data_IF_655545397092
#
_entry.id   IF_655545397092
#
_cell.length_a   1.000
_cell.length_b   1.000
_cell.length_c   1.000
_cell.angle_alpha   90.00
_cell.angle_beta   90.00
_cell.angle_gamma   90.00
#
_symmetry.space_group_name_H-M   'P 1'
#
loop_
_entity.id
_entity.type
_entity.pdbx_description
1 polymer ?
#
# COMPACT_ATOMS: atom_id res chain seq x y z
N UNK A 1 1.54 39.27 31.22
CA UNK A 1 2.21 39.62 30.29
C UNK A 1 4.14 39.93 30.61
N UNK A 2 4.50 40.09 31.89
CA UNK A 2 5.57 39.91 32.21
C UNK A 2 6.33 38.88 32.36
N UNK A 3 5.55 37.61 32.39
CA UNK A 3 6.39 36.21 32.16
C UNK A 3 6.77 36.09 31.32
N UNK A 4 6.03 35.86 29.56
CA UNK A 4 6.04 35.90 28.83
C UNK A 4 7.31 36.62 27.97
N UNK A 5 7.73 37.36 28.70
CA UNK A 5 9.45 38.30 28.29
C UNK A 5 10.57 37.85 29.12
N UNK A 6 10.35 37.35 29.84
CA UNK A 6 11.51 36.46 30.63
C UNK A 6 12.26 35.06 29.49
N UNK A 7 11.42 34.73 28.81
CA UNK A 7 12.26 33.29 28.19
C UNK A 7 12.67 34.14 26.74
N UNK A 8 12.29 34.76 26.42
CA UNK A 8 13.63 35.35 24.90
C UNK A 8 14.35 35.74 25.25
N UNK A 9 14.99 36.20 26.44
CA UNK A 9 16.38 36.95 27.00
C UNK A 9 17.49 35.79 26.95
N UNK A 10 17.50 34.65 26.76
CA UNK A 10 18.23 33.05 26.81
C UNK A 10 18.63 32.89 25.75
N UNK A 11 18.53 33.34 23.93
CA UNK A 11 18.73 33.21 22.86
C UNK A 11 19.79 33.67 21.91
N UNK A 12 20.44 35.10 22.71
CA UNK A 12 21.07 35.73 22.45
C UNK A 12 22.37 35.51 22.99
N UNK A 13 23.38 35.65 21.67
CA UNK A 13 24.81 35.07 21.92
C UNK A 13 25.56 36.15 23.10
N UNK A 14 26.14 35.58 23.94
CA UNK A 14 26.64 37.03 24.57
C UNK A 14 27.64 37.89 23.98
N UNK A 15 28.13 37.66 22.99
CA UNK A 15 28.98 38.10 21.75
C UNK A 15 28.00 39.55 21.54
N UNK A 16 26.62 39.45 21.85
CA UNK A 16 25.76 40.76 21.21
C UNK A 16 25.64 41.72 22.25
N UNK A 17 25.85 41.52 23.60
CA UNK A 17 25.58 42.16 24.99
C UNK A 17 26.61 42.92 25.07
N UNK A 18 27.96 43.30 24.55
CA UNK A 18 28.70 44.35 24.49
C UNK A 18 29.16 45.96 23.53
N UNK A 19 27.56 45.82 22.57
CA UNK A 19 27.90 46.79 21.84
C UNK A 19 26.77 47.90 22.97
N UNK A 20 27.37 49.19 23.18
CA UNK A 20 27.31 50.56 23.86
C UNK A 20 25.73 51.12 23.11
N UNK A 21 24.16 51.41 23.49
CA UNK A 21 23.33 51.91 22.99
C UNK A 21 23.29 53.25 22.31
N UNK A 22 23.48 53.04 20.97
CA UNK A 22 23.48 54.67 20.33
C UNK A 22 21.54 54.56 20.29
N UNK A 23 21.69 56.18 20.58
CA UNK A 23 20.26 56.68 20.93
C UNK A 23 19.48 56.31 19.13
N UNK A 24 18.66 55.20 19.74
CA UNK A 24 17.79 54.87 18.35
C UNK A 24 16.59 55.91 18.65
N UNK A 25 16.08 56.30 18.32
CA UNK A 25 15.14 57.48 17.83
C UNK A 25 14.00 56.70 17.72
N UNK A 26 12.68 56.68 18.24
CA UNK A 26 11.23 56.23 18.88
C UNK A 26 10.94 55.67 17.77
N UNK A 27 11.22 54.57 17.01
CA UNK A 27 10.45 54.01 16.15
C UNK A 27 8.83 54.15 16.40
N UNK A 28 8.17 54.94 15.60
CA UNK A 28 7.18 55.07 15.86
C UNK A 28 6.28 52.89 15.98
N UNK A 29 5.45 53.30 16.73
CA UNK A 29 4.41 52.17 17.34
C UNK A 29 3.74 52.05 15.86
N UNK A 30 4.17 51.12 15.04
CA UNK A 30 3.84 50.64 14.14
C UNK A 30 2.58 49.33 14.65
N UNK A 31 1.48 49.34 14.26
CA UNK A 31 0.31 48.28 14.69
C UNK A 31 0.83 47.28 14.53
N UNK A 32 1.16 46.48 15.31
CA UNK A 32 1.36 45.19 14.88
C UNK A 32 0.07 44.59 14.50
N UNK A 33 -0.06 43.68 13.00
CA UNK A 33 -0.61 43.68 12.18
C UNK A 33 -0.39 42.71 12.38
N UNK A 34 -1.05 41.52 12.89
CA UNK A 34 -1.61 40.07 13.65
C UNK A 34 -1.67 39.48 11.72
N UNK A 35 -1.86 40.02 10.82
CA UNK A 35 -2.41 39.18 9.48
C UNK A 35 -1.11 39.08 9.03
N UNK A 36 -0.01 40.68 8.95
CA UNK A 36 1.28 40.81 8.61
C UNK A 36 2.14 39.28 9.22
N UNK A 37 1.75 39.42 10.42
CA UNK A 37 3.00 38.26 11.19
C UNK A 37 2.59 36.72 10.66
N UNK A 38 1.06 36.27 10.71
CA UNK A 38 0.96 34.64 10.19
C UNK A 38 1.17 34.56 8.60
N UNK A 39 1.33 35.72 7.96
CA UNK A 39 1.50 35.53 6.64
C UNK A 39 3.27 35.34 6.53
N UNK A 40 3.87 36.42 7.25
CA UNK A 40 4.95 35.89 7.54
C UNK A 40 5.64 34.62 8.03
N UNK A 41 5.14 34.21 9.37
CA UNK A 41 5.16 33.20 10.14
C UNK A 41 4.79 31.52 8.86
N UNK A 42 3.99 31.75 7.99
CA UNK A 42 4.15 30.74 7.19
C UNK A 42 4.85 30.61 5.98
N UNK A 43 5.07 32.20 5.29
CA UNK A 43 6.83 32.33 4.62
C UNK A 43 8.02 31.46 5.20
N UNK A 44 8.06 31.86 6.53
CA UNK A 44 9.13 31.14 7.39
C UNK A 44 9.33 29.79 7.43
N UNK A 45 7.58 29.34 8.14
CA UNK A 45 7.90 27.72 8.13
C UNK A 45 7.80 26.98 6.60
N UNK A 46 7.79 27.98 5.88
CA UNK A 46 7.34 26.89 4.19
C UNK A 46 9.25 26.99 3.27
N UNK A 47 9.96 28.43 3.95
CA UNK A 47 11.34 28.45 3.74
C UNK A 47 11.97 27.36 4.15
N UNK A 48 11.98 26.88 5.89
CA UNK A 48 12.79 25.22 6.14
C UNK A 48 12.48 24.04 5.65
N UNK A 49 13.42 23.44 5.09
CA UNK A 49 13.39 22.43 4.80
C UNK A 49 13.33 20.75 6.27
N UNK A 50 12.02 20.22 5.16
CA UNK A 50 11.93 19.21 5.91
C UNK A 50 12.95 17.75 5.36
N UNK A 51 13.02 16.63 6.05
CA UNK A 51 13.86 15.37 5.97
C UNK A 51 13.08 14.29 5.30
N UNK A 52 11.59 14.51 4.47
CA UNK A 52 11.01 13.22 4.28
C UNK A 52 11.75 12.82 3.01
N UNK A 53 12.43 13.24 2.51
CA UNK A 53 13.33 12.87 0.96
C UNK A 53 14.79 11.70 1.85
N UNK A 54 14.88 11.72 3.00
CA UNK A 54 16.07 11.28 3.29
C UNK A 54 15.28 9.83 3.67
N UNK A 55 13.96 9.15 4.21
CA UNK A 55 13.21 8.23 4.30
C UNK A 55 13.25 7.58 2.90
N UNK A 56 12.39 8.49 1.51
CA UNK A 56 12.17 7.68 0.49
C UNK A 56 12.43 8.28 -0.70
N UNK A 57 13.48 9.24 -0.70
CA UNK A 57 14.50 9.72 -2.20
C UNK A 57 13.91 10.51 -3.06
N UNK A 58 12.57 11.08 -2.39
CA UNK A 58 11.28 12.13 -3.39
C UNK A 58 11.66 13.04 -2.63
N UNK A 59 12.25 13.80 -3.95
CA UNK A 59 12.63 15.56 -3.60
C UNK A 59 11.36 16.25 -3.74
N UNK A 60 10.55 17.66 -3.20
CA UNK A 60 10.03 17.91 -3.59
C UNK A 60 10.07 19.56 -3.21
N UNK A 61 10.11 20.35 -4.11
CA UNK A 61 10.43 21.84 -3.85
C UNK A 61 9.05 22.56 -3.46
N UNK A 62 7.87 22.57 -4.04
CA UNK A 62 6.50 22.71 -3.05
C UNK A 62 6.84 22.86 -2.20
N UNK A 63 7.02 22.06 -1.08
CA UNK A 63 6.90 21.77 0.53
C UNK A 63 8.50 22.03 1.02
N UNK A 64 9.19 21.57 0.46
CA UNK A 64 10.89 21.34 0.92
C UNK A 64 11.10 20.57 1.58
N UNK A 65 10.44 19.44 1.33
CA UNK A 65 10.60 17.62 1.97
C UNK A 65 9.51 17.83 3.02
N UNK A 66 8.74 18.71 3.49
CA UNK A 66 8.19 18.63 4.27
C UNK A 66 6.77 17.52 4.28
N UNK A 67 6.01 17.56 3.14
CA UNK A 67 4.74 17.54 3.55
C UNK A 67 3.26 17.89 3.28
N UNK A 68 3.84 18.88 4.29
CA UNK A 68 2.51 20.26 4.39
C UNK A 68 3.30 21.40 3.45
N UNK A 69 2.41 22.84 3.31
CA UNK A 69 2.36 23.82 3.12
C UNK A 69 1.95 24.52 4.02
N UNK A 70 2.32 25.81 4.52
CA UNK A 70 1.15 26.82 5.40
C UNK A 70 1.11 27.97 4.54
N UNK A 71 -0.13 28.11 5.39
CA UNK A 71 -0.94 29.42 4.25
C UNK A 71 -1.52 30.10 5.88
N UNK A 72 -1.92 31.48 5.23
CA UNK A 72 -3.29 32.39 5.71
C UNK A 72 -4.25 32.50 5.27
N UNK A 73 -5.17 32.47 5.35
CA UNK A 73 -6.20 32.77 4.86
C UNK A 73 -7.13 33.78 5.19
N UNK A 74 -6.67 34.80 5.39
CA UNK A 74 -6.83 36.11 6.34
C UNK A 74 -8.02 35.91 7.38
N UNK A 75 -7.96 34.84 8.07
CA UNK A 75 -8.65 34.96 9.07
C UNK A 75 -7.95 33.60 10.04
N UNK A 76 -7.71 32.80 9.43
CA UNK A 76 -6.72 31.45 10.66
C UNK A 76 -5.22 31.00 9.83
N UNK A 77 -4.50 30.97 10.63
CA UNK A 77 -2.68 30.01 10.34
C UNK A 77 -3.52 28.55 9.84
N UNK A 78 -2.94 28.40 8.78
CA UNK A 78 -3.53 27.03 8.47
C UNK A 78 -2.30 26.05 7.50
N UNK A 79 -2.94 25.17 7.55
CA UNK A 79 -1.75 23.86 6.71
C UNK A 79 -2.30 22.75 5.77
N UNK A 80 -1.96 23.00 4.53
CA UNK A 80 -2.37 21.51 4.01
C UNK A 80 -1.18 20.69 3.49
N UNK A 81 -2.10 19.05 2.74
CA UNK A 81 -0.87 18.33 2.82
C UNK A 81 -0.51 18.84 1.34
N UNK A 82 0.71 18.97 1.02
CA UNK A 82 1.32 18.65 -0.29
C UNK A 82 0.79 17.05 -1.31
N UNK A 83 0.93 17.74 -2.29
CA UNK A 83 0.55 17.21 -3.28
C UNK A 83 1.44 15.39 -3.43
N UNK A 84 2.95 15.68 -3.33
CA UNK A 84 3.93 15.35 -2.96
C UNK A 84 3.61 13.94 -1.84
N UNK A 85 2.96 14.16 -1.18
CA UNK A 85 2.65 12.97 0.14
C UNK A 85 1.60 11.69 -0.74
N UNK A 86 1.03 12.02 -1.94
CA UNK A 86 0.49 11.13 -2.52
C UNK A 86 1.79 10.37 -2.68
N UNK A 87 2.50 10.82 -4.16
CA UNK A 87 3.82 9.65 -4.54
C UNK A 87 4.55 9.02 -3.31
N UNK A 88 4.14 9.49 -2.27
CA UNK A 88 5.73 9.13 -0.95
C UNK A 88 4.41 7.80 -0.58
N UNK A 89 2.73 8.17 -0.21
CA UNK A 89 2.03 7.21 0.13
C UNK A 89 2.36 5.95 -0.79
N UNK A 90 2.30 6.11 -2.52
CA UNK A 90 2.43 5.13 -3.42
C UNK A 90 3.78 4.33 -3.11
N UNK A 91 4.92 5.11 -3.05
CA UNK A 91 6.46 4.59 -2.52
C UNK A 91 5.84 3.48 -1.45
N UNK A 92 5.62 3.73 -0.36
CA UNK A 92 5.56 3.60 1.08
C UNK A 92 4.60 2.39 0.88
N UNK A 93 3.77 1.99 0.51
CA UNK A 93 2.82 0.91 -0.14
C UNK A 93 3.53 -0.27 -0.82
N UNK A 94 4.00 0.69 -1.84
CA UNK A 94 4.92 -0.34 -2.66
C UNK A 94 6.18 -1.22 -1.77
N UNK A 95 6.68 -0.72 -0.87
CA UNK A 95 7.97 -1.10 -0.15
C UNK A 95 7.54 -2.56 0.85
N UNK A 96 6.63 -1.80 1.48
CA UNK A 96 5.64 -2.23 2.68
C UNK A 96 4.84 -3.26 1.91
N UNK A 97 4.47 -3.63 0.61
CA UNK A 97 3.55 -4.41 0.24
C UNK A 97 3.80 -6.18 0.20
N UNK A 98 5.58 -6.10 0.18
CA UNK A 98 5.86 -7.52 0.04
C UNK A 98 6.30 -8.15 -1.40
N UNK A 99 5.67 -7.27 -2.30
CA UNK A 99 5.80 -7.64 -3.77
C UNK A 99 7.40 -7.60 -4.44
N UNK A 100 7.88 -6.46 -3.49
CA UNK A 100 9.55 -6.17 -3.97
C UNK A 100 9.72 -5.58 -5.91
N UNK A 101 10.34 -6.41 -6.13
CA UNK A 101 10.71 -5.89 -7.83
C UNK A 101 9.92 -6.64 -8.68
N UNK A 102 8.95 -7.68 -8.11
CA UNK A 102 7.74 -7.49 -8.85
C UNK A 102 6.75 -6.67 -9.50
N UNK A 103 7.31 -5.81 -8.80
CA UNK A 103 5.94 -4.50 -9.18
C UNK A 103 6.45 -3.71 -9.69
N UNK A 104 8.01 -3.69 -10.56
CA UNK A 104 8.73 -2.88 -11.38
C UNK A 104 8.49 -4.02 -13.12
N UNK A 105 8.52 -4.99 -12.44
CA UNK A 105 8.78 -6.49 -14.00
C UNK A 105 7.52 -6.61 -14.16
N UNK A 106 6.15 -6.73 -13.48
CA UNK A 106 4.72 -7.21 -13.69
C UNK A 106 3.97 -5.84 -13.35
N UNK A 107 3.89 -5.04 -14.78
CA UNK A 107 2.61 -4.13 -14.96
C UNK A 107 1.70 -4.98 -15.87
N UNK A 108 0.33 -3.93 -16.15
CA UNK A 108 -0.01 -4.03 -17.31
C UNK A 108 0.02 -4.01 -18.86
N UNK A 109 1.02 -2.97 -18.95
CA UNK A 109 1.59 -2.55 -19.79
C UNK A 109 2.85 -3.68 -20.34
N UNK A 110 3.52 -4.37 -19.27
CA UNK A 110 4.36 -5.47 -19.48
C UNK A 110 3.81 -7.10 -19.77
N UNK A 111 2.45 -7.12 -19.80
CA UNK A 111 1.93 -8.54 -19.80
C UNK A 111 1.63 -8.41 -20.97
N UNK A 112 2.35 -9.48 -21.68
CA UNK A 112 2.03 -9.75 -22.97
C UNK A 112 0.23 -10.50 -23.71
N UNK A 113 0.06 -9.81 -24.74
CA UNK A 113 -1.53 -9.83 -25.00
C UNK A 113 -1.53 -10.73 -26.64
N UNK A 114 -0.14 -11.05 -27.15
CA UNK A 114 -0.26 -11.53 -28.59
C UNK A 114 -1.63 -12.49 -28.43
N UNK A 115 -1.57 -12.86 -27.76
CA UNK A 115 -3.07 -14.39 -27.92
C UNK A 115 -4.10 -13.58 -27.35
N UNK A 116 -5.58 -13.94 -28.23
CA UNK A 116 -6.97 -13.76 -28.06
C UNK A 116 -7.15 -14.00 -26.27
N UNK A 117 -6.71 -15.04 -25.97
CA UNK A 117 -6.90 -15.46 -24.38
C UNK A 117 -6.16 -14.60 -23.74
N UNK A 118 -5.35 -13.83 -23.68
CA UNK A 118 -4.25 -13.16 -22.65
C UNK A 118 -4.60 -11.66 -22.93
N UNK A 119 -5.38 -11.64 -23.76
CA UNK A 119 -6.25 -10.02 -23.96
C UNK A 119 -7.47 -10.33 -23.07
N UNK A 120 -8.19 -11.26 -22.83
CA UNK A 120 -9.43 -11.39 -22.17
C UNK A 120 -9.27 -11.30 -20.95
N UNK A 121 -8.04 -12.04 -20.39
CA UNK A 121 -7.57 -12.11 -18.71
C UNK A 121 -7.00 -10.98 -18.72
N UNK A 122 -6.43 -9.89 -19.40
CA UNK A 122 -5.91 -8.68 -19.18
C UNK A 122 -7.24 -7.39 -18.75
N UNK A 123 -8.02 -7.87 -19.13
CA UNK A 123 -9.33 -6.95 -19.71
C UNK A 123 -10.29 -7.06 -18.42
N UNK A 124 -10.49 -8.57 -18.15
CA UNK A 124 -11.34 -8.48 -16.97
C UNK A 124 -10.10 -8.35 -15.42
N UNK A 125 -9.17 -8.28 -15.44
CA UNK A 125 -8.23 -7.95 -14.45
C UNK A 125 -8.15 -6.05 -14.90
N UNK A 126 -8.20 -5.57 -15.59
CA UNK A 126 -8.04 -4.39 -15.85
C UNK A 126 -10.05 -3.64 -14.69
N UNK A 127 -10.49 -4.62 -15.77
CA UNK A 127 -12.43 -4.10 -15.02
C UNK A 127 -12.29 -4.07 -13.01
N UNK A 128 -11.98 -5.11 -12.92
CA UNK A 128 -11.51 -5.90 -11.11
C UNK A 128 -10.53 -4.40 -10.56
N UNK A 129 -9.61 -3.98 -11.23
CA UNK A 129 -8.49 -3.09 -10.64
C UNK A 129 -9.60 -2.04 -10.65
N UNK A 130 -10.24 -1.27 -11.74
CA UNK A 130 -10.89 0.12 -11.97
C UNK A 130 -11.85 -0.16 -11.06
N UNK A 131 -12.94 -1.14 -11.13
CA UNK A 131 -14.34 -1.27 -10.71
C UNK A 131 -14.04 -1.01 -8.41
N UNK A 132 -13.33 -1.65 -7.90
CA UNK A 132 -13.19 -1.19 -6.83
C UNK A 132 -14.31 -2.16 -5.82
N UNK A 133 -15.47 -2.52 -6.80
CA UNK A 133 -16.18 -3.21 -6.06
C UNK A 133 -16.65 -4.83 -6.25
N UNK A 134 -15.38 -5.37 -6.69
CA UNK A 134 -15.09 -6.76 -6.96
C UNK A 134 -14.58 -6.80 -5.56
N UNK A 135 -14.81 -7.91 -4.38
CA UNK A 135 -14.31 -8.76 -3.42
C UNK A 135 -13.45 -9.12 -3.90
N UNK A 136 -13.29 -10.52 -4.42
CA UNK A 136 -11.87 -10.88 -4.78
C UNK A 136 -12.10 -11.33 -6.02
N UNK A 137 -10.77 -11.93 -6.25
CA UNK A 137 -10.23 -11.64 -8.14
C UNK A 137 -9.84 -13.20 -7.83
N UNK A 138 -10.25 -14.02 -8.53
CA UNK A 138 -9.20 -15.51 -8.56
C UNK A 138 -8.89 -15.96 -9.66
N UNK A 139 -7.70 -15.97 -9.62
CA UNK A 139 -6.76 -16.42 -11.18
C UNK A 139 -6.40 -17.66 -10.89
N UNK A 140 -6.84 -18.86 -11.69
CA UNK A 140 -6.59 -20.39 -11.81
C UNK A 140 -6.15 -20.80 -12.96
N UNK A 141 -4.86 -21.56 -13.08
CA UNK A 141 -4.13 -22.25 -14.34
C UNK A 141 -2.84 -22.77 -14.14
N UNK A 142 -2.55 -23.21 -15.23
CA UNK A 142 -1.52 -24.33 -15.48
C UNK A 142 -0.39 -23.36 -14.88
N UNK A 143 1.07 -24.27 -14.43
CA UNK A 143 2.49 -23.39 -14.34
C UNK A 143 2.70 -22.40 -15.57
N UNK A 144 2.87 -21.48 -15.42
CA UNK A 144 3.46 -20.45 -16.17
C UNK A 144 2.89 -19.91 -17.20
N UNK A 145 1.44 -19.89 -17.17
CA UNK A 145 0.44 -19.10 -17.41
C UNK A 145 0.49 -17.75 -17.44
N UNK A 146 1.27 -17.06 -16.74
CA UNK A 146 1.45 -15.68 -16.29
C UNK A 146 0.30 -15.10 -15.11
N UNK A 147 -0.26 -16.23 -13.95
CA UNK A 147 -1.01 -16.06 -13.45
C UNK A 147 -0.62 -14.90 -11.86
N UNK A 148 0.70 -15.17 -11.48
CA UNK A 148 1.61 -14.12 -10.89
C UNK A 148 1.51 -12.90 -11.24
N UNK A 149 1.82 -12.42 -12.98
CA UNK A 149 1.94 -11.47 -13.61
C UNK A 149 1.04 -10.56 -13.50
N UNK A 150 -0.55 -11.12 -13.95
CA UNK A 150 -1.68 -10.29 -13.97
C UNK A 150 -1.81 -9.89 -12.48
N UNK A 151 -1.69 -10.90 -11.57
CA UNK A 151 -2.24 -10.49 -10.24
C UNK A 151 -1.40 -9.67 -9.59
N UNK A 152 -0.24 -9.85 -10.03
CA UNK A 152 1.03 -8.50 -9.36
C UNK A 152 0.97 -7.10 -10.31
N UNK A 153 0.56 -6.94 -11.45
CA UNK A 153 0.23 -6.08 -12.48
C UNK A 153 -1.55 -5.26 -12.04
N UNK A 154 -2.31 -6.27 -11.24
CA UNK A 154 -3.53 -6.04 -10.86
C UNK A 154 -2.87 -4.62 -9.20
N UNK A 155 -2.14 -5.57 -8.33
CA UNK A 155 -1.84 -4.83 -7.44
C UNK A 155 -1.02 -3.66 -7.56
N UNK A 156 0.34 -3.55 -8.35
CA UNK A 156 0.51 -2.59 -9.11
C UNK A 156 0.01 -1.11 -9.25
N UNK A 157 -1.37 -1.34 -9.72
CA UNK A 157 -2.67 -0.52 -10.31
C UNK A 157 -3.48 -0.42 -8.78
N UNK A 158 -3.63 -0.55 -8.07
CA UNK A 158 -4.11 0.00 -7.00
C UNK A 158 -3.45 0.04 -6.07
N UNK A 159 -2.27 0.13 -5.84
CA UNK A 159 -1.49 0.85 -4.88
C UNK A 159 -0.70 2.22 -5.97
N UNK A 160 -0.46 2.00 -7.16
CA UNK A 160 -0.79 3.65 -7.85
C UNK A 160 -1.83 4.32 -7.37
N UNK A 161 -2.97 3.47 -6.81
CA UNK A 161 -4.37 4.38 -6.66
C UNK A 161 -4.27 4.35 -5.30
N UNK A 162 -3.47 4.79 -4.46
CA UNK A 162 -2.99 4.94 -2.85
C UNK A 162 -3.52 3.80 -2.11
N UNK A 163 -3.87 2.47 -2.20
CA UNK A 163 -4.16 1.27 -1.79
C UNK A 163 -3.20 0.63 -1.06
N UNK A 164 -3.44 -0.01 -0.12
CA UNK A 164 -2.34 -0.60 0.32
C UNK A 164 -2.61 -2.22 0.51
N UNK A 165 -1.54 -3.16 0.23
CA UNK A 165 -1.53 -4.05 -0.49
C UNK A 165 -0.67 -5.19 0.44
N UNK A 166 -1.17 -6.46 0.78
CA UNK A 166 -0.26 -7.18 1.66
C UNK A 166 -0.19 -8.35 0.53
N UNK A 167 1.02 -8.39 0.38
CA UNK A 167 1.05 -10.20 -0.65
C UNK A 167 2.08 -11.18 0.67
N UNK A 168 1.26 -12.56 0.18
CA UNK A 168 1.78 -13.60 0.60
C UNK A 168 2.18 -14.71 0.04
N UNK A 169 3.25 -15.05 -0.13
CA UNK A 169 3.41 -16.80 -1.04
C UNK A 169 2.07 -17.98 0.05
N UNK A 170 1.39 -18.39 -0.63
CA UNK A 170 0.96 -19.28 -0.03
C UNK A 170 1.75 -20.75 0.93
N UNK A 171 2.78 -21.30 0.20
CA UNK A 171 3.63 -22.32 0.75
C UNK A 171 4.42 -21.43 1.94
N UNK A 172 4.75 -20.22 2.15
CA UNK A 172 5.60 -19.63 3.36
C UNK A 172 4.33 -19.49 4.18
N UNK A 173 3.27 -18.52 3.99
CA UNK A 173 2.11 -18.74 4.85
C UNK A 173 1.60 -20.20 5.59
N UNK A 174 1.83 -20.87 5.39
CA UNK A 174 1.20 -22.53 5.46
C UNK A 174 2.50 -22.93 6.69
N UNK A 175 3.85 -22.75 6.23
CA UNK A 175 4.64 -22.89 7.24
C UNK A 175 4.68 -22.14 8.14
N UNK A 176 4.68 -21.01 8.11
CA UNK A 176 4.59 -20.27 8.51
C UNK A 176 3.27 -20.44 10.41
N UNK A 177 2.08 -20.36 9.76
CA UNK A 177 0.96 -20.75 10.46
C UNK A 177 0.76 -22.39 11.21
N UNK A 178 1.68 -23.41 10.55
CA UNK A 178 2.03 -24.73 10.75
C UNK A 178 2.97 -25.26 11.77
N UNK A 179 3.94 -23.98 11.57
CA UNK A 179 5.36 -23.75 12.45
C UNK A 179 4.68 -23.47 14.19
N UNK A 180 3.75 -22.45 13.92
CA UNK A 180 3.23 -21.87 14.87
C UNK A 180 1.85 -22.33 15.35
N UNK A 181 1.62 -23.85 14.82
CA UNK A 181 0.14 -24.37 15.65
C UNK A 181 -0.10 -24.23 17.36
N UNK A 182 0.95 -24.59 17.74
CA UNK A 182 0.81 -24.50 18.98
C UNK A 182 1.38 -23.04 19.93
N UNK A 183 1.52 -22.02 19.08
CA UNK A 183 2.23 -20.49 19.55
C UNK A 183 0.27 -19.87 19.59
N UNK A 184 -0.37 -19.73 20.58
CA UNK A 184 -1.40 -18.92 20.24
C UNK A 184 -1.21 -17.67 19.97
N UNK A 185 -0.18 -16.92 20.50
CA UNK A 185 -0.27 -15.44 20.40
C UNK A 185 0.28 -15.15 18.80
N UNK A 186 1.16 -16.29 18.25
CA UNK A 186 1.99 -15.86 17.24
C UNK A 186 1.42 -16.14 15.94
N UNK A 187 0.37 -17.16 16.16
CA UNK A 187 -0.71 -17.73 15.28
C UNK A 187 -1.89 -16.48 14.79
N UNK A 188 -2.35 -15.94 16.33
CA UNK A 188 -3.68 -14.72 16.51
C UNK A 188 -3.36 -13.59 16.01
N UNK A 189 -1.81 -12.77 15.81
CA UNK A 189 -0.85 -12.17 15.03
C UNK A 189 -0.77 -12.52 13.64
N UNK A 190 -0.40 -13.40 13.30
CA UNK A 190 -0.19 -14.06 11.83
C UNK A 190 -1.54 -13.67 11.32
N UNK A 191 -3.05 -14.23 12.02
CA UNK A 191 -4.57 -14.43 11.31
C UNK A 191 -4.97 -12.73 11.71
N UNK A 192 -4.43 -11.90 12.56
CA UNK A 192 -4.86 -10.56 12.62
C UNK A 192 -4.34 -9.73 11.38
N UNK A 193 -3.38 -10.11 10.65
CA UNK A 193 -2.82 -9.38 9.96
C UNK A 193 -3.44 -9.71 8.61
N UNK A 194 -3.88 -10.88 8.16
CA UNK A 194 -4.50 -11.44 7.14
C UNK A 194 -5.75 -11.08 7.14
N UNK A 195 -6.81 -10.92 8.04
CA UNK A 195 -7.94 -10.13 8.55
C UNK A 195 -7.91 -8.65 8.20
N UNK A 196 -6.57 -8.16 8.79
CA UNK A 196 -6.70 -6.47 9.12
C UNK A 196 -5.94 -5.81 7.45
N UNK A 197 -5.49 -6.47 6.99
CA UNK A 197 -4.55 -6.16 5.38
C UNK A 197 -6.27 -5.50 4.41
N UNK A 198 -5.84 -4.09 4.41
CA UNK A 198 -6.66 -3.50 2.95
C UNK A 198 -7.18 -4.34 1.68
N UNK A 199 -6.25 -5.16 0.88
CA UNK A 199 -6.01 -5.86 0.19
C UNK A 199 -4.91 -6.94 0.13
N UNK A 200 -5.22 -8.21 0.51
CA UNK A 200 -4.42 -9.37 0.62
C UNK A 200 -4.37 -9.72 -0.87
N UNK A 201 -3.04 -10.40 -1.12
CA UNK A 201 -3.05 -11.23 -2.25
C UNK A 201 -1.84 -12.54 -1.74
N UNK A 202 -2.52 -13.89 -2.21
CA UNK A 202 -2.06 -14.74 -2.01
C UNK A 202 -1.74 -15.78 -3.46
N UNK A 203 -0.32 -15.80 -3.30
CA UNK A 203 0.36 -16.54 -4.71
C UNK A 203 0.46 -17.83 -4.24
N UNK A 204 -0.03 -18.42 -5.77
CA UNK A 204 0.55 -20.09 -5.58
C UNK A 204 -0.83 -20.94 -4.56
N UNK A 205 -1.64 -20.15 -4.15
CA UNK A 205 -2.77 -20.81 -3.56
C UNK A 205 -2.89 -22.25 -3.64
N UNK A 206 -3.03 -22.86 -2.36
CA UNK A 206 -3.20 -24.24 -2.32
C UNK A 206 -1.83 -25.54 -2.93
N UNK A 207 -0.91 -24.75 -3.37
CA UNK A 207 0.41 -25.28 -4.23
C UNK A 207 0.99 -26.83 -3.26
N UNK A 208 1.40 -27.47 -3.68
CA UNK A 208 1.66 -28.88 -3.15
C UNK A 208 0.19 -29.73 -1.91
N UNK A 209 -0.93 -29.26 -1.68
CA UNK A 209 -1.79 -29.38 -1.44
C UNK A 209 -1.68 -30.91 -1.20
N UNK A 210 -0.89 -32.03 -2.31
CA UNK A 210 -1.47 -33.57 -2.29
C UNK A 210 -0.11 -33.79 -1.04
N UNK A 211 0.39 -33.04 -1.16
CA UNK A 211 1.67 -33.66 -0.34
C UNK A 211 1.44 -32.96 1.51
N UNK A 212 0.58 -31.96 1.66
CA UNK A 212 0.05 -31.98 2.88
C UNK A 212 -1.35 -31.69 3.19
N UNK A 213 -1.87 -32.84 3.14
CA UNK A 213 -3.38 -32.69 3.60
C UNK A 213 -4.22 -32.14 4.67
N UNK A 214 -3.21 -31.62 5.92
CA UNK A 214 -3.68 -30.52 6.92
C UNK A 214 -3.44 -29.26 6.37
N UNK A 215 -3.46 -28.69 4.87
CA UNK A 215 -3.47 -27.48 4.35
C UNK A 215 -4.32 -27.42 3.93
N UNK A 216 -5.75 -27.60 3.85
CA UNK A 216 -7.11 -27.55 3.79
C UNK A 216 -7.63 -26.68 5.04
N UNK A 217 -7.17 -27.41 6.18
CA UNK A 217 -7.85 -27.08 7.51
C UNK A 217 -7.40 -25.16 7.79
N UNK A 218 -5.28 -24.69 7.65
CA UNK A 218 -4.95 -23.80 7.30
C UNK A 218 -5.74 -22.60 6.31
N UNK A 219 -5.55 -23.65 5.47
CA UNK A 219 -6.40 -22.65 3.95
C UNK A 219 -7.77 -22.13 4.57
N UNK A 220 -8.46 -23.13 4.96
CA UNK A 220 -9.82 -23.03 5.53
C UNK A 220 -10.18 -21.62 6.55
N UNK A 221 -9.51 -22.34 7.04
CA UNK A 221 -9.08 -20.24 8.40
C UNK A 221 -8.67 -19.45 7.93
N UNK A 222 -7.44 -19.21 6.78
CA UNK A 222 -7.29 -17.89 6.21
C UNK A 222 -8.53 -17.42 5.16
N UNK A 223 -8.98 -18.26 4.57
CA UNK A 223 -9.99 -17.64 3.46
C UNK A 223 -10.90 -17.62 4.63
N UNK A 224 -11.97 -18.22 5.65
CA UNK A 224 -12.96 -17.47 6.20
C UNK A 224 -12.65 -16.15 6.63
N UNK A 225 -11.45 -16.48 7.40
CA UNK A 225 -11.15 -14.83 8.22
C UNK A 225 -11.35 -14.31 7.38
N UNK A 226 -10.92 -13.87 5.77
CA UNK A 226 -11.36 -12.90 5.03
C UNK A 226 -12.59 -12.79 4.50
N UNK A 227 -12.98 -13.74 3.96
CA UNK A 227 -15.12 -13.85 3.94
C UNK A 227 -15.40 -13.29 5.16
N UNK A 228 -15.13 -13.48 6.50
CA UNK A 228 -15.81 -12.80 7.50
C UNK A 228 -15.87 -11.30 7.49
N UNK A 229 -14.37 -10.63 7.32
CA UNK A 229 -14.30 -9.27 7.22
C UNK A 229 -14.71 -8.64 6.10
N UNK A 230 -15.19 -9.29 5.08
CA UNK A 230 -15.74 -8.64 4.26
C UNK A 230 -14.82 -7.85 3.40
N UNK A 231 -13.42 -8.34 3.12
CA UNK A 231 -12.36 -7.57 2.58
C UNK A 231 -11.67 -7.83 1.59
N UNK A 232 -11.29 -7.38 0.38
CA UNK A 232 -10.69 -7.44 -1.37
C UNK A 232 -9.14 -9.06 -1.06
N UNK A 233 -9.97 -9.74 -1.62
CA UNK A 233 -8.53 -10.72 -1.52
C UNK A 233 -8.19 -10.99 -3.11
N UNK A 234 -6.94 -11.08 -3.62
CA UNK A 234 -6.75 -11.90 -4.97
C UNK A 234 -5.75 -13.22 -4.72
N UNK A 235 -6.02 -13.95 -5.32
CA UNK A 235 -5.77 -15.71 -5.08
C UNK A 235 -5.26 -16.02 -6.82
N UNK A 236 -4.27 -16.59 -6.61
CA UNK A 236 -3.27 -17.33 -8.23
C UNK A 236 -3.29 -18.41 -7.68
N UNK A 237 -3.49 -19.82 -8.10
CA UNK A 237 -3.64 -20.95 -7.92
C UNK A 237 -3.35 -21.48 -9.39
N UNK A 238 -3.22 -23.15 -9.04
CA UNK A 238 -2.82 -23.71 -9.99
C UNK A 238 -4.18 -25.01 -10.10
N UNK A 239 -4.85 -24.79 -9.07
CA UNK A 239 -6.58 -25.94 -9.24
C UNK A 239 -7.64 -24.80 -9.88
N UNK A 240 -8.56 -25.46 -9.99
CA UNK A 240 -9.60 -24.80 -10.53
C UNK A 240 -10.62 -24.78 -9.56
N UNK A 241 -12.15 -24.39 -9.23
CA UNK A 241 -12.72 -24.62 -8.51
C UNK A 241 -13.51 -25.52 -8.21
N UNK A 242 -13.46 -26.25 -9.38
CA UNK A 242 -14.07 -27.99 -9.39
C UNK A 242 -12.98 -28.98 -8.31
N UNK A 243 -11.60 -28.78 -8.61
CA UNK A 243 -10.44 -29.17 -7.55
C UNK A 243 -10.66 -28.90 -6.48
N UNK A 244 -11.15 -27.63 -6.01
CA UNK A 244 -10.94 -26.78 -4.65
C UNK A 244 -12.18 -27.67 -4.18
N UNK A 245 -13.25 -27.68 -4.41
CA UNK A 245 -14.90 -27.99 -4.26
C UNK A 245 -14.58 -29.48 -3.76
N UNK A 246 -13.75 -30.48 -4.34
CA UNK A 246 -13.17 -31.92 -4.26
C UNK A 246 -12.83 -32.27 -3.29
N UNK A 247 -11.57 -30.81 -2.14
CA UNK A 247 -11.00 -30.99 -1.57
C UNK A 247 -11.37 -30.38 -0.48
N UNK A 248 -12.11 -29.34 -0.43
CA UNK A 248 -13.01 -28.71 0.67
C UNK A 248 -14.12 -28.20 0.26
N UNK A 249 -15.25 -28.30 -0.17
CA UNK A 249 -16.82 -27.65 -0.53
C UNK A 249 -17.03 -26.45 -0.26
N UNK A 250 -16.24 -26.58 1.78
CA UNK A 250 -17.16 -25.10 2.13
C UNK A 250 -16.09 -24.01 2.03
N UNK A 251 -14.45 -24.26 1.38
CA UNK A 251 -13.66 -23.46 1.12
C UNK A 251 -14.18 -23.21 -0.24
N UNK A 252 -14.35 -23.70 -1.05
CA UNK A 252 -15.10 -23.53 -2.76
C UNK A 252 -16.19 -22.94 -2.38
N UNK A 253 -16.59 -22.83 -1.94
CA UNK A 253 -18.32 -22.22 -1.67
C UNK A 253 -18.32 -20.42 -1.27
N UNK A 254 -16.79 -20.68 -0.70
CA UNK A 254 -16.86 -19.31 -0.50
C UNK A 254 -15.77 -18.41 -1.25
N UNK A 255 -14.99 -18.79 -1.87
CA UNK A 255 -13.96 -18.34 -2.86
C UNK A 255 -15.24 -18.32 -3.86
N UNK A 256 -16.42 -18.96 -4.53
CA UNK A 256 -16.38 -18.94 -5.95
C UNK A 256 -17.76 -17.84 -5.89
N UNK A 257 -18.42 -17.91 -4.36
CA UNK A 257 -19.41 -16.17 -3.55
C UNK A 257 -18.65 -15.02 -3.65
N UNK A 258 -17.44 -14.77 -3.23
CA UNK A 258 -16.85 -13.74 -3.25
C UNK A 258 -15.77 -13.07 -4.29
N UNK A 259 -15.81 -14.65 -5.40
CA UNK A 259 -15.02 -14.05 -6.90
C UNK A 259 -16.42 -14.07 -7.74
N UNK A 260 -17.33 -13.67 -7.67
CA UNK A 260 -18.43 -14.11 -8.77
C UNK A 260 -18.33 -13.23 -9.44
N UNK A 261 -17.65 -12.40 -9.52
CA UNK A 261 -17.63 -10.77 -10.85
C UNK A 261 -16.40 -11.21 -11.30
N UNK A 262 -15.07 -11.93 -10.88
CA UNK A 262 -14.18 -11.54 -10.94
C UNK A 262 -13.05 -12.96 -11.31
N UNK A 263 -13.54 -14.02 -11.76
CA UNK A 263 -13.28 -15.68 -11.72
C UNK A 263 -12.50 -15.60 -13.53
N UNK A 264 -11.29 -15.64 -13.23
CA UNK A 264 -9.96 -16.07 -14.54
C UNK A 264 -9.89 -17.29 -14.60
N UNK A 265 -10.40 -18.46 -15.65
CA UNK A 265 -10.05 -19.75 -15.90
C UNK A 265 -9.05 -19.77 -17.08
N UNK A 266 -7.49 -19.66 -17.12
CA UNK A 266 -6.70 -20.04 -17.82
C UNK A 266 -6.64 -21.78 -18.55
N UNK A 267 -7.73 -22.09 -19.59
CA UNK A 267 -7.40 -23.47 -19.58
C UNK A 267 -6.05 -23.98 -19.90
N UNK A 268 -5.73 -25.38 -19.51
CA UNK A 268 -4.82 -25.68 -19.53
C UNK A 268 -4.76 -25.77 -21.71
N UNK A 269 -3.29 -25.82 -21.52
CA UNK A 269 -2.59 -25.94 -23.25
C UNK A 269 -1.18 -25.69 -23.09
N UNK A 270 -0.40 -26.32 -23.82
CA UNK A 270 1.14 -26.89 -23.74
C UNK A 270 1.75 -25.15 -24.29
N UNK A 271 0.91 -24.76 -24.96
CA UNK A 271 1.01 -23.18 -25.60
C UNK A 271 1.14 -22.06 -24.87
N UNK A 272 0.07 -22.37 -23.57
CA UNK A 272 0.17 -21.22 -22.82
C UNK A 272 1.46 -21.45 -21.46
N UNK A 273 2.25 -22.12 -21.40
CA UNK A 273 3.13 -21.94 -20.59
C UNK A 273 4.65 -21.33 -21.22
N UNK A 274 4.46 -20.03 -20.76
CA UNK A 274 4.91 -18.91 -20.77
C UNK A 274 6.75 -18.86 -20.89
N UNK A 275 6.85 -19.97 -19.62
CA UNK A 275 7.80 -20.10 -19.55
C UNK A 275 9.02 -20.82 -20.53
N UNK A 276 8.17 -21.94 -21.53
CA UNK A 276 8.94 -22.74 -22.19
C UNK A 276 8.77 -21.90 -24.06
N UNK A 277 7.92 -20.96 -23.88
CA UNK A 277 8.36 -20.13 -24.96
C UNK A 277 9.39 -19.74 -25.16
N UNK A 278 10.45 -20.03 -25.55
CA UNK A 278 11.74 -19.32 -26.33
C UNK A 278 11.39 -18.64 -27.70
#
# INVERSE_FOLDING_TARGET
>A
MAEVMAHLTYLIPEEVRQQTPQKVQPMEKEKFNLQNYDSMRAAWMNAEEGALHKLDGIQCDKCRNKGVIYYFDGDYFMNRQCECMKQRLVKRHMMESGLGMLLERCTFDSYRTDEPWQKIVKDIALKYAAEQHAMWLLVSGQPGSGKTHICTAVCNHLIQNGKQVSYKIWGDLFRELDANAYHYEVRQHIMEDIRGAEILYIDDFLKNYKAYPKMAAIAFDVINARYNARKPLILSTEYTLDEIESMDAALAGRIDEMSYHAKIKIKEAKERNMRTRR
#
